data_IF_129744455080
#
_entry.id   IF_129744455080
#
_cell.length_a   1.000
_cell.length_b   1.000
_cell.length_c   1.000
_cell.angle_alpha   90.00
_cell.angle_beta   90.00
_cell.angle_gamma   90.00
#
_symmetry.space_group_name_H-M   'P 1'
#
loop_
_entity.id
_entity.type
_entity.pdbx_description
1 polymer ?
#
# COMPACT_ATOMS: atom_id res chain seq x y z
N UNK A 1 -38.04 -48.91 -36.16
CA UNK A 1 -36.80 -49.48 -37.39
C UNK A 1 -35.46 -48.71 -36.55
N UNK A 2 -35.03 -49.50 -35.37
CA UNK A 2 -33.38 -49.07 -35.34
C UNK A 2 -32.80 -48.10 -36.22
N UNK A 3 -32.15 -47.06 -35.75
CA UNK A 3 -31.21 -46.11 -37.59
C UNK A 3 -29.81 -47.03 -37.49
N UNK A 4 -29.41 -47.25 -38.53
CA UNK A 4 -28.55 -48.20 -38.93
C UNK A 4 -26.74 -47.81 -38.08
N UNK A 5 -26.09 -48.78 -37.70
CA UNK A 5 -25.06 -48.44 -36.96
C UNK A 5 -23.78 -47.68 -37.46
N UNK A 6 -23.93 -47.55 -39.12
CA UNK A 6 -23.23 -46.65 -39.90
C UNK A 6 -23.61 -45.17 -39.39
N UNK A 7 -24.88 -44.95 -39.02
CA UNK A 7 -25.34 -43.26 -39.17
C UNK A 7 -24.08 -42.74 -37.98
N UNK A 8 -24.23 -43.13 -36.79
CA UNK A 8 -23.72 -43.13 -35.91
C UNK A 8 -22.14 -43.08 -35.70
N UNK A 9 -21.57 -43.49 -36.67
CA UNK A 9 -19.83 -43.31 -37.14
C UNK A 9 -19.34 -42.27 -38.23
N UNK A 10 -20.82 -41.60 -38.75
CA UNK A 10 -20.60 -40.53 -39.85
C UNK A 10 -21.54 -39.23 -39.07
N UNK A 11 -22.02 -39.29 -38.28
CA UNK A 11 -22.27 -38.06 -37.53
C UNK A 11 -21.14 -37.69 -36.38
N UNK A 12 -20.15 -38.80 -35.87
CA UNK A 12 -19.50 -38.90 -35.38
C UNK A 12 -17.97 -38.16 -35.79
N UNK A 13 -17.77 -38.43 -37.37
CA UNK A 13 -16.78 -37.66 -37.87
C UNK A 13 -17.10 -36.63 -38.53
N UNK A 14 -18.14 -36.13 -38.39
CA UNK A 14 -18.59 -34.74 -39.33
C UNK A 14 -18.90 -33.69 -38.25
N UNK A 15 -19.01 -34.19 -36.89
CA UNK A 15 -18.85 -34.19 -35.38
C UNK A 15 -17.58 -33.16 -35.66
N UNK A 16 -16.97 -34.11 -35.30
CA UNK A 16 -14.65 -34.49 -34.89
C UNK A 16 -14.79 -33.11 -36.18
N UNK A 17 -15.12 -33.37 -37.20
CA UNK A 17 -14.51 -32.54 -38.39
C UNK A 17 -14.89 -30.79 -38.35
N UNK A 18 -16.06 -30.34 -37.90
CA UNK A 18 -16.61 -29.24 -37.19
C UNK A 18 -15.97 -28.87 -36.37
N UNK A 19 -15.59 -29.72 -35.19
CA UNK A 19 -14.56 -28.97 -33.68
C UNK A 19 -13.44 -28.78 -33.78
N UNK A 20 -12.96 -29.62 -35.00
CA UNK A 20 -11.25 -29.51 -35.94
C UNK A 20 -11.28 -28.21 -36.05
N UNK A 21 -12.15 -28.09 -37.08
CA UNK A 21 -12.60 -26.80 -37.88
C UNK A 21 -12.58 -25.36 -37.03
N UNK A 22 -13.39 -25.46 -36.24
CA UNK A 22 -13.71 -24.39 -35.28
C UNK A 22 -12.47 -24.34 -34.69
N UNK A 23 -11.87 -25.14 -33.37
CA UNK A 23 -10.53 -24.79 -33.17
C UNK A 23 -9.64 -24.60 -33.78
N UNK A 24 -9.19 -24.76 -35.28
CA UNK A 24 -8.48 -24.32 -36.02
C UNK A 24 -8.29 -22.68 -36.91
N UNK A 25 -9.76 -22.84 -36.33
CA UNK A 25 -9.90 -20.97 -36.65
C UNK A 25 -9.83 -20.25 -35.60
N UNK A 26 -10.43 -20.49 -33.91
CA UNK A 26 -10.27 -19.73 -33.03
C UNK A 26 -8.61 -19.74 -32.88
N UNK A 27 -7.68 -21.04 -33.08
CA UNK A 27 -6.23 -20.77 -32.84
C UNK A 27 -6.04 -19.79 -34.11
N UNK A 28 -6.35 -20.06 -35.31
CA UNK A 28 -5.50 -18.91 -35.69
C UNK A 28 -6.35 -17.01 -35.24
N UNK A 29 -7.52 -16.79 -35.19
CA UNK A 29 -7.69 -15.97 -34.47
C UNK A 29 -7.05 -15.36 -33.12
N UNK A 30 -6.65 -16.21 -32.34
CA UNK A 30 -5.68 -16.02 -31.20
C UNK A 30 -4.06 -16.20 -31.62
N UNK A 31 -3.67 -16.35 -32.68
CA UNK A 31 -2.37 -16.72 -33.41
C UNK A 31 -2.40 -14.66 -33.89
N UNK A 32 -3.15 -14.68 -34.43
CA UNK A 32 -3.41 -13.08 -35.07
C UNK A 32 -3.07 -12.23 -34.45
N UNK A 33 -4.19 -11.89 -33.18
CA UNK A 33 -4.43 -10.97 -32.15
C UNK A 33 -3.17 -11.08 -31.30
N UNK A 34 -2.04 -12.28 -31.13
CA UNK A 34 -1.06 -12.35 -30.48
C UNK A 34 0.43 -11.53 -31.66
N UNK A 35 -0.14 -11.87 -32.62
CA UNK A 35 0.97 -11.22 -33.60
C UNK A 35 0.35 -9.39 -33.78
N UNK A 36 -0.52 -9.06 -33.26
CA UNK A 36 -0.70 -8.42 -33.44
C UNK A 36 -0.15 -7.29 -32.25
N UNK A 37 -0.50 -8.01 -31.07
CA UNK A 37 -0.53 -7.15 -29.91
C UNK A 37 1.68 -7.23 -29.97
N UNK A 38 1.80 -8.42 -29.92
CA UNK A 38 3.60 -8.36 -30.37
C UNK A 38 3.86 -6.96 -31.15
N UNK A 39 3.25 -6.62 -32.15
CA UNK A 39 3.94 -5.67 -32.92
C UNK A 39 3.41 -4.23 -32.45
N UNK A 40 2.10 -4.07 -32.02
CA UNK A 40 1.95 -2.98 -31.39
C UNK A 40 2.66 -2.50 -29.95
N UNK A 41 2.86 -3.89 -29.14
CA UNK A 41 3.16 -3.60 -27.50
C UNK A 41 4.20 -2.26 -27.55
N UNK A 42 5.09 -2.04 -28.66
CA UNK A 42 6.36 -1.37 -28.31
C UNK A 42 5.83 0.27 -28.30
N UNK A 43 4.71 0.09 -29.56
CA UNK A 43 4.42 1.97 -29.54
C UNK A 43 3.99 2.09 -28.46
N UNK A 44 3.23 1.61 -27.43
CA UNK A 44 2.23 1.53 -26.14
C UNK A 44 2.84 1.66 -25.64
N UNK A 45 3.91 0.80 -25.23
CA UNK A 45 4.33 0.48 -23.97
C UNK A 45 5.85 1.26 -23.74
N UNK A 46 6.52 1.87 -24.72
CA UNK A 46 7.77 2.43 -25.20
C UNK A 46 7.57 4.11 -24.80
N UNK A 47 6.19 4.80 -24.74
CA UNK A 47 6.65 6.15 -24.07
C UNK A 47 6.23 5.74 -22.91
N UNK A 48 5.65 5.10 -22.17
CA UNK A 48 5.75 4.75 -20.71
C UNK A 48 6.52 4.00 -20.02
N UNK A 49 7.42 3.25 -20.75
CA UNK A 49 8.64 2.73 -20.40
C UNK A 49 9.56 3.87 -20.44
N UNK A 50 9.65 4.78 -21.28
CA UNK A 50 10.86 6.08 -21.22
C UNK A 50 10.25 7.35 -20.49
N UNK A 51 9.16 7.86 -20.01
CA UNK A 51 8.87 8.14 -18.83
C UNK A 51 9.12 7.70 -17.85
N UNK A 52 8.57 6.84 -17.66
CA UNK A 52 9.34 5.40 -16.57
C UNK A 52 10.47 5.89 -15.92
N UNK A 53 11.35 5.33 -17.31
CA UNK A 53 13.29 5.48 -17.24
C UNK A 53 13.73 6.60 -16.94
N UNK A 54 13.32 7.93 -17.48
CA UNK A 54 13.50 8.96 -17.20
C UNK A 54 13.38 9.47 -15.89
N UNK A 55 12.14 9.71 -15.48
CA UNK A 55 11.53 9.88 -14.82
C UNK A 55 11.78 9.58 -13.22
N UNK A 56 11.59 8.15 -13.24
CA UNK A 56 12.19 7.43 -12.28
C UNK A 56 13.52 6.53 -11.41
N UNK A 57 13.82 5.86 -12.57
CA UNK A 57 15.09 5.02 -12.92
C UNK A 57 16.35 5.67 -13.03
N UNK A 58 16.59 6.57 -13.73
CA UNK A 58 17.69 7.60 -13.79
C UNK A 58 17.88 8.11 -12.43
N UNK A 59 17.03 8.84 -12.20
CA UNK A 59 17.40 9.55 -11.02
C UNK A 59 17.22 8.59 -9.82
N UNK A 60 16.80 7.77 -9.34
CA UNK A 60 17.00 6.86 -8.62
C UNK A 60 18.91 6.19 -8.73
N UNK A 61 18.80 5.56 -10.31
CA UNK A 61 20.71 5.15 -9.80
C UNK A 61 21.15 6.49 -9.70
N UNK A 62 21.33 7.62 -10.31
CA UNK A 62 21.68 8.91 -9.68
C UNK A 62 22.12 8.66 -8.23
N UNK A 63 20.52 8.95 -7.57
CA UNK A 63 20.75 9.29 -5.90
C UNK A 63 21.39 8.17 -5.33
N UNK A 64 21.28 6.58 -6.00
CA UNK A 64 22.39 5.52 -5.37
C UNK A 64 24.00 5.97 -5.64
N UNK A 65 24.11 6.36 -6.26
CA UNK A 65 25.54 6.55 -6.58
C UNK A 65 25.95 7.41 -5.64
N UNK A 66 25.46 8.98 -5.71
CA UNK A 66 25.19 10.28 -5.14
C UNK A 66 25.67 9.83 -3.55
N UNK A 67 24.81 9.02 -3.08
CA UNK A 67 24.93 7.91 -1.36
C UNK A 67 26.15 7.66 -1.26
N UNK A 68 27.49 7.59 -2.09
CA UNK A 68 28.78 7.67 -1.78
C UNK A 68 29.64 8.30 -2.21
N UNK A 69 29.07 10.09 -2.50
CA UNK A 69 29.53 10.44 -2.71
C UNK A 69 29.21 11.99 -1.72
N UNK A 70 30.34 12.58 -1.03
CA UNK A 70 30.02 13.96 -0.47
C UNK A 70 30.48 15.19 -1.28
N UNK A 71 28.71 16.32 -1.29
CA UNK A 71 28.68 17.11 -2.29
C UNK A 71 27.73 18.04 -1.74
N UNK A 72 27.59 19.52 -2.17
CA UNK A 72 26.58 20.10 -2.04
C UNK A 72 25.72 20.14 -3.21
N UNK A 73 26.32 20.08 -4.53
CA UNK A 73 25.64 20.06 -5.95
C UNK A 73 26.75 19.32 -6.94
N UNK A 74 25.74 18.75 -7.56
CA UNK A 74 26.29 17.22 -8.35
C UNK A 74 27.49 17.38 -9.08
N UNK A 75 27.65 18.63 -9.27
CA UNK A 75 28.94 19.28 -10.23
C UNK A 75 30.40 18.59 -9.17
N UNK A 76 30.37 18.66 -7.88
CA UNK A 76 31.30 18.97 -6.76
C UNK A 76 31.49 17.44 -6.09
N UNK A 77 30.44 16.72 -6.77
CA UNK A 77 30.59 15.27 -6.04
C UNK A 77 32.20 14.58 -5.82
N UNK A 78 32.11 14.42 -4.69
CA UNK A 78 33.60 13.56 -4.37
C UNK A 78 33.70 12.07 -4.12
N UNK A 79 34.11 10.98 -4.10
CA UNK A 79 33.76 9.72 -4.08
C UNK A 79 34.69 9.57 -2.24
N UNK A 80 33.22 9.12 -1.35
CA UNK A 80 33.55 9.19 -0.17
C UNK A 80 33.36 7.52 0.22
N UNK A 81 32.86 6.79 -0.54
CA UNK A 81 32.92 5.64 -0.25
C UNK A 81 31.85 5.01 0.74
N UNK A 82 31.78 4.31 1.77
CA UNK A 82 31.03 3.85 2.71
C UNK A 82 30.97 4.89 3.91
N UNK A 83 31.52 6.21 3.95
CA UNK A 83 31.47 6.82 4.90
C UNK A 83 29.96 7.98 5.40
N UNK A 84 29.21 8.18 4.57
CA UNK A 84 28.03 8.81 4.56
C UNK A 84 27.10 7.38 5.13
N UNK A 85 26.99 6.12 4.88
CA UNK A 85 26.64 5.13 5.71
C UNK A 85 26.91 5.48 7.33
N UNK A 86 28.41 5.42 7.34
CA UNK A 86 28.81 5.08 8.76
C UNK A 86 27.97 6.20 9.56
N UNK A 87 28.25 7.42 8.62
CA UNK A 87 27.74 8.81 9.76
C UNK A 87 26.16 8.68 9.98
N UNK A 88 25.54 8.13 8.49
CA UNK A 88 24.05 7.82 8.83
C UNK A 88 23.41 6.76 10.21
N UNK A 89 24.25 5.63 10.21
CA UNK A 89 24.33 4.91 11.25
C UNK A 89 24.87 5.54 12.82
N UNK A 90 25.48 6.58 12.97
CA UNK A 90 26.08 7.13 13.91
C UNK A 90 25.17 8.44 14.38
N UNK A 91 24.53 8.95 13.52
CA UNK A 91 23.06 9.42 13.73
C UNK A 91 22.02 9.24 14.60
N UNK A 92 21.81 9.82 16.06
CA UNK A 92 21.43 9.33 16.72
C UNK A 92 19.81 9.51 16.58
N UNK A 93 19.23 10.98 16.00
CA UNK A 93 18.69 11.21 15.31
C UNK A 93 17.32 10.26 14.80
N UNK A 94 18.34 10.10 13.85
CA UNK A 94 18.04 8.71 12.73
C UNK A 94 17.58 7.81 13.42
N UNK A 95 18.73 7.36 13.98
CA UNK A 95 18.09 5.61 14.44
C UNK A 95 16.76 5.56 15.87
N UNK A 96 16.39 7.17 16.27
CA UNK A 96 15.19 7.41 16.80
C UNK A 96 14.31 7.34 16.01
N UNK A 97 14.30 7.77 15.11
CA UNK A 97 13.20 8.37 13.93
C UNK A 97 12.73 6.62 13.46
N UNK A 98 13.53 6.13 13.33
CA UNK A 98 13.82 4.54 12.35
C UNK A 98 12.48 3.47 13.61
N UNK A 99 12.49 3.97 15.15
CA UNK A 99 11.68 3.20 16.31
C UNK A 99 10.34 3.42 16.25
N UNK A 100 10.92 5.30 16.34
CA UNK A 100 9.28 6.24 15.70
C UNK A 100 8.46 5.97 15.04
N UNK A 101 9.47 5.47 14.08
CA UNK A 101 8.38 5.42 12.58
C UNK A 101 7.97 3.66 12.21
N UNK A 102 8.70 2.75 13.13
CA UNK A 102 8.14 1.47 13.12
C UNK A 102 7.36 1.78 14.14
N UNK A 103 7.32 1.89 15.33
CA UNK A 103 5.94 1.76 16.65
C UNK A 103 4.99 2.29 15.14
N UNK A 104 4.90 3.90 15.00
CA UNK A 104 3.93 4.05 14.27
C UNK A 104 3.31 3.63 13.20
N UNK A 105 4.24 3.18 12.51
CA UNK A 105 3.59 2.19 11.70
C UNK A 105 2.90 0.97 11.94
N UNK A 106 3.09 -0.09 13.35
CA UNK A 106 2.39 -0.81 13.70
C UNK A 106 1.12 -0.13 14.47
N UNK A 107 1.63 0.43 14.99
CA UNK A 107 0.02 0.82 15.81
C UNK A 107 -1.08 1.50 14.54
N UNK A 108 -0.60 1.90 13.80
CA UNK A 108 -1.58 2.90 12.73
C UNK A 108 -2.45 1.56 11.87
N UNK A 109 -1.20 0.59 11.50
CA UNK A 109 -1.00 -0.80 11.33
C UNK A 109 -3.18 -1.26 11.42
N UNK A 110 -2.71 -1.70 13.06
CA UNK A 110 -3.56 -2.02 14.05
C UNK A 110 -4.90 -1.41 13.90
N UNK A 111 -4.53 -0.01 14.05
CA UNK A 111 -6.41 0.81 14.67
C UNK A 111 -6.87 0.68 13.19
N UNK A 112 -5.97 0.86 11.72
CA UNK A 112 -6.64 1.56 10.55
C UNK A 112 -7.55 0.10 10.37
N UNK A 113 -6.51 -1.13 10.20
CA UNK A 113 -7.14 -2.41 9.61
C UNK A 113 -7.93 -2.73 10.32
N UNK A 114 -8.17 -2.57 11.65
CA UNK A 114 -9.60 -2.78 12.80
C UNK A 114 -10.44 -2.22 12.26
N UNK A 115 -10.22 -1.16 12.55
CA UNK A 115 -11.86 -0.06 12.21
C UNK A 115 -12.40 0.05 10.78
N UNK A 116 -11.44 0.00 9.99
CA UNK A 116 -12.00 -0.38 8.22
C UNK A 116 -12.40 -1.55 8.24
N UNK A 117 -12.21 -2.77 9.03
CA UNK A 117 -12.43 -4.23 8.74
C UNK A 117 -13.88 -4.31 9.05
N UNK A 118 -14.05 -3.23 10.42
CA UNK A 118 -15.16 -3.61 11.56
C UNK A 118 -16.27 -2.35 10.74
N UNK A 119 -16.05 -1.25 10.12
CA UNK A 119 -17.06 -0.63 8.97
C UNK A 119 -16.80 -1.24 7.84
N UNK A 120 -16.67 -2.22 6.90
CA UNK A 120 -16.66 -2.76 5.75
C UNK A 120 -17.95 -4.08 6.55
N UNK A 121 -17.67 -4.49 7.51
CA UNK A 121 -19.06 -5.49 7.72
C UNK A 121 -20.07 -4.82 8.60
N UNK A 122 -20.39 -3.72 8.97
CA UNK A 122 -21.57 -3.21 9.01
C UNK A 122 -22.03 -2.63 7.84
N UNK A 123 -21.33 -1.99 7.15
CA UNK A 123 -21.76 -1.22 5.82
C UNK A 123 -21.79 -2.14 4.63
N UNK A 124 -21.61 -3.52 4.45
CA UNK A 124 -21.65 -4.84 3.62
C UNK A 124 -23.45 -5.27 4.09
N UNK A 125 -23.68 -5.03 4.96
CA UNK A 125 -25.32 -5.62 5.33
C UNK A 125 -26.42 -4.50 4.55
N UNK A 126 -27.55 -4.88 4.21
CA UNK A 126 -28.40 -4.28 3.39
C UNK A 126 -28.82 -3.51 4.61
N UNK A 127 -28.66 -1.79 4.35
CA UNK A 127 -28.67 -0.81 5.37
C UNK A 127 -29.14 0.61 4.19
N UNK A 128 -30.17 1.64 4.48
CA UNK A 128 -30.86 1.94 3.77
C UNK A 128 -29.26 3.71 3.63
N UNK A 129 -29.02 4.21 2.85
CA UNK A 129 -28.11 5.44 2.80
C UNK A 129 -26.48 4.27 2.84
N UNK A 130 -26.38 3.08 2.73
CA UNK A 130 -24.66 2.56 2.83
C UNK A 130 -23.69 3.29 1.84
N UNK A 131 -24.50 4.08 0.46
CA UNK A 131 -23.26 4.98 -0.02
C UNK A 131 -22.85 5.99 0.43
N UNK A 132 -23.99 6.45 1.45
CA UNK A 132 -23.81 7.89 1.58
C UNK A 132 -22.93 7.65 2.45
N UNK A 133 -23.07 6.68 3.54
CA UNK A 133 -21.34 6.12 4.56
C UNK A 133 -20.10 6.11 4.01
N UNK A 134 -20.30 5.24 2.79
CA UNK A 134 -19.22 5.01 2.34
C UNK A 134 -18.29 6.17 1.93
N UNK A 135 -19.32 6.94 1.10
CA UNK A 135 -18.76 8.31 0.10
C UNK A 135 -18.18 9.30 1.50
N UNK A 136 -18.65 9.25 2.50
CA UNK A 136 -18.61 10.13 3.90
C UNK A 136 -17.12 9.64 4.66
N UNK A 137 -17.22 8.08 4.49
CA UNK A 137 -16.20 7.61 5.37
C UNK A 137 -15.06 7.81 4.24
N UNK A 138 -14.68 7.69 3.21
CA UNK A 138 -13.72 7.58 1.52
C UNK A 138 -13.33 8.94 1.58
N UNK A 139 -14.15 10.35 1.74
CA UNK A 139 -14.03 11.87 1.72
C UNK A 139 -12.24 12.10 2.40
N UNK A 140 -12.11 11.82 4.07
CA UNK A 140 -11.16 12.42 4.12
C UNK A 140 -9.78 12.06 3.46
N UNK A 141 -9.74 11.00 3.10
CA UNK A 141 -8.57 10.34 1.99
C UNK A 141 -8.29 11.23 0.54
N UNK A 142 -9.25 11.61 0.19
CA UNK A 142 -8.70 12.71 -0.77
C UNK A 142 -8.24 14.16 -0.56
N UNK A 143 -8.33 14.35 0.32
CA UNK A 143 -7.42 15.76 1.03
C UNK A 143 -6.10 15.38 0.95
N UNK A 144 -5.36 16.48 0.54
CA UNK A 144 -3.79 16.26 0.51
C UNK A 144 -3.41 16.23 1.81
N UNK A 145 -2.44 15.70 2.55
CA UNK A 145 -1.64 15.31 3.85
C UNK A 145 -1.48 16.60 4.51
N UNK A 146 -0.46 17.74 3.70
CA UNK A 146 0.03 18.95 4.50
C UNK A 146 -0.98 19.24 4.49
N UNK A 147 -2.54 19.57 3.76
CA UNK A 147 -3.47 20.42 4.61
C UNK A 147 -4.45 19.69 5.41
N UNK A 148 -4.41 18.42 5.47
CA UNK A 148 -5.15 17.55 6.67
C UNK A 148 -4.43 17.71 8.01
N UNK A 149 -3.31 18.02 7.70
CA UNK A 149 -1.69 17.93 9.09
C UNK A 149 -2.24 19.32 9.41
N UNK A 150 -2.21 20.46 9.06
CA UNK A 150 -2.20 21.96 9.37
C UNK A 150 -3.70 21.92 10.25
N UNK A 151 -4.70 21.67 9.58
CA UNK A 151 -6.23 21.73 10.15
C UNK A 151 -6.03 20.82 11.41
N UNK A 152 -5.63 19.88 11.60
CA UNK A 152 -5.88 18.95 12.42
C UNK A 152 -5.04 19.64 13.44
N UNK A 153 -3.38 19.88 13.30
CA UNK A 153 -2.62 21.19 14.38
C UNK A 153 -3.62 22.16 15.19
N UNK A 154 -4.42 22.44 14.45
CA UNK A 154 -5.05 23.79 14.85
C UNK A 154 -6.36 23.16 15.67
N UNK A 155 -7.06 21.99 15.28
CA UNK A 155 -7.82 21.63 15.99
C UNK A 155 -7.23 20.80 17.71
N UNK A 156 -6.37 20.16 17.46
CA UNK A 156 -5.56 19.65 18.10
C UNK A 156 -5.51 20.57 19.50
N UNK A 157 -4.22 21.75 19.07
CA UNK A 157 -3.87 23.08 20.04
C UNK A 157 -5.00 23.67 20.56
N UNK A 158 -5.92 24.04 19.97
CA UNK A 158 -7.05 24.91 20.61
C UNK A 158 -7.70 23.87 21.30
N UNK A 159 -7.88 22.29 21.75
CA UNK A 159 -8.31 21.44 22.35
C UNK A 159 -7.60 21.27 23.92
N UNK A 160 -5.68 21.14 23.62
CA UNK A 160 -4.72 20.89 24.22
C UNK A 160 -4.19 22.61 24.68
N UNK A 161 -4.49 23.70 24.60
CA UNK A 161 -4.70 24.28 24.86
C UNK A 161 -5.37 24.50 26.35
N UNK A 162 -6.82 24.65 26.22
CA UNK A 162 -7.66 24.04 27.51
C UNK A 162 -6.31 23.50 29.15
N UNK A 163 -5.83 22.66 28.49
CA UNK A 163 -4.40 22.27 29.48
C UNK A 163 -3.56 22.61 29.59
N UNK A 164 -3.46 23.57 29.04
CA UNK A 164 -2.23 24.46 29.01
C UNK A 164 -0.67 23.82 27.94
N UNK A 165 -1.03 23.01 27.18
CA UNK A 165 -0.60 21.68 26.53
C UNK A 165 -0.63 22.05 25.31
N UNK A 166 0.26 21.67 24.45
CA UNK A 166 0.31 21.68 22.62
C UNK A 166 1.05 20.38 22.71
N UNK A 167 0.72 20.06 21.14
CA UNK A 167 1.05 18.70 20.32
C UNK A 167 3.04 18.69 20.12
N UNK A 168 3.32 20.24 20.15
CA UNK A 168 4.67 20.17 20.15
C UNK A 168 5.78 20.15 21.32
N UNK A 169 4.98 20.10 22.90
CA UNK A 169 5.40 19.97 23.85
C UNK A 169 5.99 18.53 24.21
N UNK A 170 5.29 17.60 23.78
CA UNK A 170 5.11 16.38 24.23
C UNK A 170 5.10 15.38 22.81
N UNK A 171 6.03 14.42 23.28
CA UNK A 171 6.31 13.66 21.38
C UNK A 171 5.35 12.54 21.43
N UNK A 172 4.32 11.96 22.59
CA UNK A 172 3.44 11.47 22.75
C UNK A 172 1.97 11.83 22.29
N UNK A 173 1.51 13.29 22.31
CA UNK A 173 1.23 13.81 22.07
C UNK A 173 1.23 13.85 20.65
N UNK A 174 2.00 14.09 19.64
CA UNK A 174 2.25 14.19 18.64
C UNK A 174 2.11 12.74 18.39
N UNK A 175 2.59 11.75 18.50
CA UNK A 175 2.58 9.89 17.88
C UNK A 175 0.68 9.76 18.05
N UNK A 176 -0.24 10.25 18.65
CA UNK A 176 -1.34 10.07 18.88
C UNK A 176 -1.74 10.86 18.43
N UNK A 177 -1.29 12.16 18.45
CA UNK A 177 -2.00 13.24 17.11
C UNK A 177 -2.42 12.43 15.70
N UNK A 178 -0.88 11.87 15.20
CA UNK A 178 -0.72 12.14 14.08
C UNK A 178 -1.65 10.20 13.89
N UNK A 179 -1.56 9.07 15.03
CA UNK A 179 -2.47 8.15 14.56
C UNK A 179 -4.13 8.41 14.65
N UNK A 180 -4.27 9.67 15.22
CA UNK A 180 -5.96 9.58 15.41
C UNK A 180 -6.17 10.24 13.64
N UNK A 181 -5.04 11.71 13.35
CA UNK A 181 -5.36 12.18 12.22
C UNK A 181 -5.39 11.38 10.81
N UNK A 182 -3.81 9.97 10.70
CA UNK A 182 -4.08 9.17 9.51
C UNK A 182 -4.67 8.19 9.50
N UNK A 183 -5.48 7.51 10.70
CA UNK A 183 -6.25 6.81 10.88
C UNK A 183 -7.87 7.15 10.26
N UNK A 184 -8.19 8.33 10.39
CA UNK A 184 -9.34 9.10 9.83
C UNK A 184 -9.19 9.21 8.96
N UNK A 185 -7.78 9.94 8.34
CA UNK A 185 -7.65 9.97 6.59
C UNK A 185 -8.20 8.44 5.39
N UNK A 186 -7.37 6.88 6.53
CA UNK A 186 -7.44 6.26 5.91
C UNK A 186 -8.49 4.73 5.80
N UNK A 187 -8.60 5.02 6.83
CA UNK A 187 -9.90 4.09 7.55
C UNK A 187 -11.08 4.00 5.96
N UNK A 188 -11.28 4.91 5.53
CA UNK A 188 -12.50 4.79 4.40
C UNK A 188 -12.01 4.31 3.32
N UNK A 189 -10.82 4.51 2.85
CA UNK A 189 -9.92 3.56 1.58
C UNK A 189 -9.73 2.42 1.98
N UNK A 190 -9.05 1.65 3.07
CA UNK A 190 -9.13 0.41 3.53
C UNK A 190 -10.53 -0.23 4.00
N UNK A 191 -11.57 0.58 4.07
CA UNK A 191 -12.60 0.11 4.42
C UNK A 191 -13.44 -0.54 2.86
N UNK A 192 -13.33 0.24 1.98
CA UNK A 192 -13.96 -0.06 0.57
C UNK A 192 -13.27 -1.16 0.04
N UNK A 193 -11.47 -1.34 0.12
CA UNK A 193 -10.90 -3.04 -0.44
C UNK A 193 -11.46 -4.23 0.47
N UNK A 194 -12.08 -3.88 2.03
CA UNK A 194 -12.72 -4.34 2.61
C UNK A 194 -14.26 -5.00 2.06
N UNK A 195 -14.91 -4.45 1.78
CA UNK A 195 -16.15 -4.69 1.65
C UNK A 195 -16.01 -5.15 -0.06
N UNK A 196 -14.87 -4.71 -1.15
CA UNK A 196 -14.79 -5.75 -2.01
C UNK A 196 -14.44 -6.93 -2.03
N UNK A 197 -13.48 -6.80 -0.86
CA UNK A 197 -13.36 -8.65 -0.21
C UNK A 197 -14.78 -9.67 -0.12
N UNK A 198 -15.36 -9.19 0.71
CA UNK A 198 -16.69 -9.20 1.43
C UNK A 198 -17.64 -9.57 0.23
N UNK A 199 -17.57 -8.99 -0.84
CA UNK A 199 -18.55 -9.09 -1.48
C UNK A 199 -18.35 -10.24 -2.91
N UNK A 200 -16.61 -10.33 -2.65
CA UNK A 200 -16.29 -12.06 -3.59
C UNK A 200 -16.37 -13.03 -2.77
N UNK A 201 -16.97 -13.37 -1.43
CA UNK A 201 -17.27 -14.28 -0.81
C UNK A 201 -18.61 -15.14 -1.48
N UNK A 202 -18.72 -16.12 -2.43
CA UNK A 202 -20.33 -17.39 -2.96
C UNK A 202 -20.86 -17.08 -1.48
N UNK A 203 -21.73 -16.63 -2.00
CA UNK A 203 -22.76 -16.84 -0.96
C UNK A 203 -23.03 -18.57 -0.01
N UNK A 204 -23.37 -18.93 -1.10
CA UNK A 204 -22.86 -20.72 -1.11
C UNK A 204 -22.26 -21.46 -0.18
N UNK A 205 -21.40 -20.64 0.08
CA UNK A 205 -20.43 -20.65 1.16
C UNK A 205 -21.04 -20.32 2.78
N UNK A 206 -21.46 -19.28 2.57
CA UNK A 206 -22.12 -18.60 3.77
C UNK A 206 -23.37 -19.45 4.01
N UNK A 207 -24.05 -20.22 3.20
CA UNK A 207 -25.17 -21.00 3.73
C UNK A 207 -24.66 -22.38 3.75
N UNK A 208 -24.00 -22.90 3.47
CA UNK A 208 -23.63 -23.87 3.79
C UNK A 208 -23.15 -24.24 5.31
N UNK A 209 -22.34 -22.85 5.50
CA UNK A 209 -21.81 -22.86 6.67
C UNK A 209 -22.65 -22.80 8.47
N UNK A 210 -23.69 -22.15 7.56
CA UNK A 210 -25.30 -22.10 8.29
C UNK A 210 -25.76 -23.17 8.68
N UNK A 211 -25.71 -24.13 7.52
CA UNK A 211 -26.43 -25.49 7.58
C UNK A 211 -25.65 -25.93 8.18
N UNK A 212 -24.46 -26.26 8.34
CA UNK A 212 -23.46 -26.89 9.59
C UNK A 212 -23.60 -26.80 10.93
N UNK A 213 -24.52 -25.39 10.84
CA UNK A 213 -24.75 -25.02 12.02
C UNK A 213 -23.86 -23.94 13.07
N UNK A 214 -22.75 -23.37 12.26
CA UNK A 214 -21.98 -22.72 12.72
C UNK A 214 -22.58 -20.89 12.78
N UNK A 215 -22.45 -20.49 14.29
CA UNK A 215 -22.66 -19.56 14.35
C UNK A 215 -21.85 -18.12 13.98
N UNK A 216 -22.29 -16.85 14.14
CA UNK A 216 -21.92 -15.98 13.33
C UNK A 216 -20.12 -15.77 13.71
N UNK A 217 -19.94 -15.96 14.86
CA UNK A 217 -18.55 -15.63 15.24
C UNK A 217 -17.50 -17.00 14.77
N UNK A 218 -18.03 -18.28 14.79
CA UNK A 218 -17.38 -19.15 13.98
C UNK A 218 -17.38 -18.92 12.64
N UNK A 219 -18.60 -18.59 11.46
CA UNK A 219 -18.28 -18.16 10.59
C UNK A 219 -17.29 -17.11 10.42
N UNK A 220 -17.57 -15.74 11.01
CA UNK A 220 -16.28 -14.66 10.66
C UNK A 220 -15.19 -15.36 10.53
N UNK A 221 -14.52 -16.09 11.83
CA UNK A 221 -13.05 -16.68 12.36
C UNK A 221 -12.53 -17.93 10.79
N UNK A 222 -13.79 -18.51 10.51
CA UNK A 222 -13.24 -19.82 9.94
C UNK A 222 -13.47 -19.83 8.74
N UNK A 223 -14.79 -19.25 8.08
CA UNK A 223 -14.79 -18.53 6.75
C UNK A 223 -14.57 -17.01 6.27
N UNK A 224 -15.06 -16.13 6.97
CA UNK A 224 -15.14 -15.09 6.22
C UNK A 224 -13.87 -14.61 6.10
N UNK A 225 -13.09 -14.28 6.82
CA UNK A 225 -11.42 -14.27 7.57
C UNK A 225 -10.70 -14.66 6.88
N UNK A 226 -10.57 -16.18 6.53
CA UNK A 226 -10.01 -17.14 5.62
C UNK A 226 -10.51 -16.67 3.86
N UNK A 227 -11.09 -16.50 3.59
CA UNK A 227 -11.42 -16.32 2.57
C UNK A 227 -11.35 -14.57 2.08
N UNK A 228 -11.23 -13.55 2.93
CA UNK A 228 -10.19 -12.41 2.64
C UNK A 228 -9.22 -12.36 2.79
N UNK A 229 -8.28 -12.97 2.81
CA UNK A 229 -6.98 -13.06 2.91
C UNK A 229 -6.32 -12.66 1.85
N UNK A 230 -6.89 -12.35 0.75
CA UNK A 230 -6.22 -11.46 -0.56
C UNK A 230 -6.55 -10.14 -0.14
N UNK A 231 -7.62 -9.56 0.79
CA UNK A 231 -8.08 -8.46 0.98
C UNK A 231 -7.23 -7.72 2.33
N UNK A 232 -6.93 -8.78 2.73
CA UNK A 232 -6.22 -8.23 4.11
C UNK A 232 -4.80 -8.39 3.67
N UNK A 233 -4.47 -8.84 2.81
CA UNK A 233 -3.24 -8.86 2.53
C UNK A 233 -2.61 -7.76 1.86
N UNK A 234 -3.36 -6.91 1.08
CA UNK A 234 -3.46 -5.66 0.24
C UNK A 234 -3.56 -4.56 1.11
N UNK A 235 -4.43 -4.47 2.03
CA UNK A 235 -4.37 -3.39 3.30
C UNK A 235 -3.77 -3.46 4.27
N UNK A 236 -3.09 -4.29 4.49
CA UNK A 236 -1.54 -4.71 5.32
C UNK A 236 -0.62 -4.00 4.54
N UNK A 237 -0.44 -4.61 3.81
CA UNK A 237 0.96 -4.03 2.52
C UNK A 237 0.74 -2.11 2.58
N UNK A 238 -0.50 -2.22 2.40
CA UNK A 238 -0.85 -0.52 2.24
C UNK A 238 -0.49 0.11 3.48
N UNK A 239 -1.33 -0.40 4.52
CA UNK A 239 -0.65 0.20 5.99
C UNK A 239 0.52 0.18 6.00
N UNK A 240 1.17 -0.48 5.80
CA UNK A 240 2.70 -0.61 6.19
C UNK A 240 3.69 0.62 5.97
N UNK A 241 3.31 0.12 4.43
CA UNK A 241 4.04 0.38 3.30
C UNK A 241 3.32 2.34 3.56
N UNK A 242 2.46 2.66 3.76
CA UNK A 242 2.17 4.09 3.64
C UNK A 242 2.58 4.62 5.00
N UNK A 243 2.49 3.82 6.10
CA UNK A 243 3.10 4.32 7.72
C UNK A 243 4.45 4.57 7.64
N UNK A 244 5.04 3.79 7.23
CA UNK A 244 6.87 3.85 6.77
C UNK A 244 7.10 5.34 6.49
N UNK A 245 6.39 5.60 4.78
CA UNK A 245 6.43 6.51 4.07
C UNK A 245 5.77 7.95 4.70
N UNK A 246 4.90 8.02 5.46
CA UNK A 246 4.64 9.71 6.19
C UNK A 246 5.34 10.29 5.98
N UNK A 247 5.41 11.74 5.06
CA UNK A 247 5.70 12.60 5.61
C UNK A 247 5.04 13.85 5.64
N UNK A 248 3.97 13.89 4.76
CA UNK A 248 3.07 15.33 4.60
C UNK A 248 2.66 15.67 6.09
N UNK A 249 1.98 14.36 6.16
CA UNK A 249 1.40 14.75 7.83
C UNK A 249 2.36 14.65 8.83
N UNK A 250 3.38 14.03 8.94
CA UNK A 250 4.39 14.53 10.06
C UNK A 250 4.98 15.84 10.30
N UNK A 251 5.62 16.48 8.62
CA UNK A 251 5.72 17.55 8.79
C UNK A 251 4.79 18.61 8.99
N UNK A 252 3.45 18.39 8.84
CA UNK A 252 2.36 19.52 8.71
C UNK A 252 1.40 19.66 9.99
N UNK A 253 2.21 18.18 11.05
CA UNK A 253 1.22 18.22 12.54
C UNK A 253 2.61 18.68 13.48
N UNK A 254 3.06 18.03 13.34
CA UNK A 254 4.59 18.44 14.22
C UNK A 254 5.54 19.46 14.21
N UNK A 255 6.23 18.74 13.01
CA UNK A 255 7.60 19.36 12.09
C UNK A 255 8.43 18.73 12.85
N UNK A 256 8.13 17.47 13.95
CA UNK A 256 9.35 16.52 14.34
C UNK A 256 9.44 17.02 15.76
N UNK A 257 8.92 17.89 16.43
CA UNK A 257 8.87 18.59 17.52
C UNK A 257 7.79 17.90 18.81
N UNK A 258 8.35 17.59 19.74
CA UNK A 258 9.59 18.86 20.41
C UNK A 258 11.37 18.20 19.99
N UNK A 259 12.16 18.64 20.03
CA UNK A 259 13.62 18.40 19.65
C UNK A 259 13.78 17.40 18.22
N UNK A 260 13.14 17.45 17.74
CA UNK A 260 13.21 16.05 16.50
C UNK A 260 12.78 14.60 17.30
N UNK A 261 12.62 14.14 18.34
CA UNK A 261 11.70 13.33 19.05
C UNK A 261 10.20 12.48 18.23
N UNK A 262 9.44 13.47 17.45
CA UNK A 262 8.22 13.06 16.54
C UNK A 262 8.93 12.80 15.28
N UNK A 263 10.17 13.17 14.60
CA UNK A 263 10.37 13.14 13.63
C UNK A 263 10.52 11.15 13.22
N UNK A 264 9.59 11.40 12.01
CA UNK A 264 10.05 10.55 11.19
C UNK A 264 10.53 9.53 9.89
N UNK A 265 10.86 8.92 9.72
CA UNK A 265 12.65 8.46 9.05
C UNK A 265 12.25 9.23 7.66
N UNK A 266 10.98 9.39 7.04
CA UNK A 266 11.05 10.63 5.65
C UNK A 266 11.42 11.84 5.78
N UNK A 267 10.56 12.36 7.08
CA UNK A 267 10.92 13.93 7.36
C UNK A 267 12.44 14.14 7.61
N UNK A 268 13.24 13.20 8.62
CA UNK A 268 14.50 13.16 8.98
C UNK A 268 15.56 13.25 7.74
N UNK A 269 15.00 12.53 6.99
CA UNK A 269 15.85 12.03 5.62
C UNK A 269 15.68 13.29 4.53
N UNK A 270 14.59 14.42 4.75
CA UNK A 270 14.43 15.49 4.03
C UNK A 270 15.07 16.74 4.83
N UNK A 271 15.07 16.71 6.07
CA UNK A 271 15.75 17.89 7.28
C UNK A 271 17.34 17.41 7.26
N UNK A 272 17.71 16.55 6.75
CA UNK A 272 19.23 15.95 6.45
C UNK A 272 19.86 16.54 5.60
N UNK A 273 18.90 16.72 4.12
CA UNK A 273 19.33 16.72 2.78
C UNK A 273 18.98 17.97 2.84
N UNK A 274 18.16 18.84 3.40
CA UNK A 274 18.00 20.53 2.92
C UNK A 274 18.28 21.48 4.36
N UNK A 275 18.07 20.80 5.51
CA UNK A 275 18.39 21.44 6.38
C UNK A 275 20.31 21.39 6.95
N UNK A 276 20.72 20.93 6.69
CA UNK A 276 22.13 20.22 6.89
C UNK A 276 23.24 20.55 5.98
N UNK A 277 24.31 21.71 5.41
CA UNK A 277 24.97 21.96 4.78
C UNK A 277 26.12 20.98 4.59
N UNK A 278 26.41 20.14 3.87
CA UNK A 278 27.43 19.10 3.80
C UNK A 278 27.47 17.99 3.84
N UNK A 279 25.89 17.92 4.40
CA UNK A 279 25.22 16.41 4.80
C UNK A 279 24.05 15.78 3.76
N UNK A 280 24.02 16.61 2.41
CA UNK A 280 23.23 15.94 0.95
C UNK A 280 23.57 14.48 0.88
N UNK A 281 25.25 14.07 0.88
CA UNK A 281 25.40 13.07 0.46
C UNK A 281 24.88 11.59 1.72
N UNK A 282 25.26 12.44 3.25
CA UNK A 282 24.53 11.61 4.06
C UNK A 282 22.72 11.19 4.31
N UNK A 283 22.29 12.46 3.77
CA UNK A 283 20.25 12.50 3.17
C UNK A 283 20.49 11.52 2.18
N UNK A 284 21.52 11.49 1.20
CA UNK A 284 21.07 10.35 0.32
C UNK A 284 21.17 8.97 0.88
N UNK A 285 22.65 9.34 1.27
CA UNK A 285 22.40 7.30 1.94
C UNK A 285 21.54 7.25 3.05
N UNK A 286 21.14 7.90 3.78
CA UNK A 286 19.75 7.65 4.86
C UNK A 286 18.82 7.46 3.89
N UNK A 287 18.40 7.96 2.76
CA UNK A 287 17.54 7.71 1.84
C UNK A 287 17.70 6.24 0.86
N UNK A 288 18.85 5.88 0.52
CA UNK A 288 18.94 4.41 0.50
C UNK A 288 18.64 3.27 1.34
N UNK A 289 19.20 3.19 2.56
CA UNK A 289 18.92 2.76 3.92
C UNK A 289 17.31 2.85 3.88
N UNK A 290 16.62 3.60 3.91
CA UNK A 290 15.02 3.48 3.90
C UNK A 290 14.28 2.82 2.87
N UNK A 291 15.13 3.18 1.65
CA UNK A 291 14.22 2.45 0.89
C UNK A 291 14.42 0.77 0.67
N UNK A 292 15.53 -0.04 1.39
CA UNK A 292 16.03 -1.01 1.14
C UNK A 292 15.00 -1.47 2.84
N UNK A 293 15.04 -0.88 3.46
CA UNK A 293 14.01 -1.29 4.75
C UNK A 293 12.59 -1.30 4.33
N UNK A 294 12.17 -0.15 3.55
CA UNK A 294 10.87 -0.28 3.14
C UNK A 294 10.54 -1.42 2.42
N UNK A 295 11.55 -1.69 0.87
CA UNK A 295 11.43 -2.60 0.15
C UNK A 295 11.32 -4.12 0.66
N UNK A 296 12.80 -4.44 2.03
CA UNK A 296 12.50 -5.52 2.90
C UNK A 296 10.98 -5.88 3.64
N UNK A 297 10.84 -4.72 4.16
CA UNK A 297 9.34 -5.28 4.97
C UNK A 297 8.18 -5.47 3.79
N UNK A 298 8.38 -4.67 2.83
CA UNK A 298 7.24 -4.87 2.03
C UNK A 298 7.08 -6.78 1.48
N UNK A 299 8.43 -6.80 1.25
CA UNK A 299 8.57 -8.13 0.29
C UNK A 299 8.33 -9.38 1.77
N UNK A 300 8.54 -9.28 2.76
CA UNK A 300 8.80 -10.32 4.38
C UNK A 300 7.32 -10.17 4.43
N UNK A 301 6.33 -8.95 4.09
CA UNK A 301 4.96 -8.94 4.54
C UNK A 301 4.17 -9.58 3.50
N UNK A 302 4.70 -9.39 2.44
CA UNK A 302 3.73 -9.96 1.19
C UNK A 302 3.92 -11.69 1.45
N UNK A 303 5.20 -12.16 1.60
CA UNK A 303 5.38 -13.53 1.63
C UNK A 303 4.97 -14.01 3.24
N UNK A 304 4.55 -13.50 4.17
CA UNK A 304 3.92 -13.91 4.91
C UNK A 304 2.44 -13.76 4.91
N UNK A 305 1.86 -13.14 4.22
CA UNK A 305 0.68 -13.34 4.45
C UNK A 305 -0.28 -13.53 2.60
N UNK A 306 0.84 -13.77 1.83
CA UNK A 306 0.61 -14.81 0.55
C UNK A 306 -0.05 -16.38 0.82
N UNK A 307 1.52 -16.83 1.48
CA UNK A 307 1.16 -18.03 1.82
C UNK A 307 -0.10 -18.62 2.93
N UNK A 308 -0.87 -17.85 3.18
CA UNK A 308 -2.22 -18.02 3.94
C UNK A 308 -3.47 -17.70 2.50
N UNK A 309 -3.59 -17.25 1.69
CA UNK A 309 -4.23 -16.84 0.74
C UNK A 309 -4.84 -18.35 0.31
N UNK A 310 -6.21 -18.61 0.45
CA UNK A 310 -6.36 -19.57 -0.25
C UNK A 310 -6.95 -19.35 -1.19
N UNK A 311 -6.18 -20.23 -2.40
CA UNK A 311 -6.54 -20.37 -3.73
C UNK A 311 -7.82 -20.38 -4.08
N UNK A 312 -8.76 -19.95 -4.74
CA UNK A 312 -10.26 -19.53 -5.24
C UNK A 312 -10.28 -20.04 -6.72
#
# INVERSE_FOLDING_TARGET
HPLPAHWFFYAGRICQAYLDSHYYQLKREVDSVEKAIKRYLPIFVLPTLAAFIIGFIAPFIMGVGLSFCEFTTVKDAKFVGLSNYVKAFQDTIFRHSFWYTALFAIASLVVINVCAFALALALTRKMRGTNIFRTIFFMPNLIGGIVLGYIWQLIFNGILAKYSTALALNQWLGFWGLIILVSWQQIGYMMIIYIAGLQSIPGEVMEAAQIDGANSWQRLWKVTIPMMMPSITICTFLSITNGFKLFDQNLSLTAGEPSKLSEMMALNIYNTFYGRSGWEGVGQAKAVIFFVIVVAIGLVQLKATRSKEVQQ
#
